data_IF_253264333705
#
_entry.id   IF_253264333705
#
_cell.length_a   1.000
_cell.length_b   1.000
_cell.length_c   1.000
_cell.angle_alpha   90.00
_cell.angle_beta   90.00
_cell.angle_gamma   90.00
#
_symmetry.space_group_name_H-M   'P 1'
#
loop_
_entity.id
_entity.type
_entity.pdbx_description
1 polymer ?
#
# COMPACT_ATOMS: atom_id res chain seq x y z
N UNK A 1 1.51 -2.26 34.27
CA UNK A 1 0.66 -3.47 34.41
C UNK A 1 1.26 -4.98 33.97
N UNK A 2 1.21 -4.99 32.58
CA UNK A 2 1.84 -6.05 31.61
C UNK A 2 2.75 -6.73 32.45
N UNK A 3 3.94 -5.77 32.36
CA UNK A 3 5.32 -6.03 32.70
C UNK A 3 5.46 -6.74 34.32
N UNK A 4 4.44 -6.25 34.84
CA UNK A 4 4.01 -6.41 36.09
C UNK A 4 3.08 -8.08 36.19
N UNK A 5 3.08 -8.80 35.72
CA UNK A 5 2.43 -10.46 35.44
C UNK A 5 0.62 -9.75 35.19
N UNK A 6 0.37 -7.96 35.75
CA UNK A 6 -1.12 -7.91 35.51
C UNK A 6 -1.94 -7.75 34.39
N UNK A 7 -2.50 -8.60 33.88
CA UNK A 7 -3.38 -8.45 32.37
C UNK A 7 -4.36 -7.04 32.90
N UNK A 8 -4.09 -6.32 32.13
CA UNK A 8 -5.25 -4.77 32.22
C UNK A 8 -6.96 -4.61 31.85
N UNK A 9 -6.88 -6.08 31.07
CA UNK A 9 -8.10 -6.08 30.65
C UNK A 9 -9.06 -5.33 29.46
N UNK A 10 -7.64 -4.35 28.86
CA UNK A 10 -7.94 -3.73 27.73
C UNK A 10 -8.29 -4.41 26.76
N UNK A 11 -9.23 -4.09 25.18
CA UNK A 11 -9.53 -4.43 24.02
C UNK A 11 -9.38 -3.01 23.18
N UNK A 12 -8.23 -3.34 22.30
CA UNK A 12 -8.09 -3.09 21.32
C UNK A 12 -8.18 -3.22 19.43
N UNK A 13 -9.08 -4.01 20.15
CA UNK A 13 -9.09 -5.06 18.62
C UNK A 13 -10.54 -3.54 17.77
N UNK A 14 -10.44 -2.64 18.19
CA UNK A 14 -12.18 -1.79 17.35
C UNK A 14 -11.22 -0.05 17.40
N UNK A 15 -10.10 -0.05 17.27
CA UNK A 15 -9.67 1.21 17.42
C UNK A 15 -10.18 2.46 16.66
N UNK A 16 -10.58 2.27 15.45
CA UNK A 16 -10.88 3.61 14.57
C UNK A 16 -12.93 3.91 15.03
N UNK A 17 -13.56 2.63 15.77
CA UNK A 17 -14.55 2.80 16.66
C UNK A 17 -13.79 3.91 18.46
N UNK A 18 -12.62 3.61 18.95
CA UNK A 18 -12.52 4.28 19.86
C UNK A 18 -11.83 5.49 19.37
N UNK A 19 -11.69 5.83 18.12
CA UNK A 19 -10.91 7.01 17.78
C UNK A 19 -12.24 8.26 17.57
N UNK A 20 -13.49 7.48 17.28
CA UNK A 20 -14.75 8.13 16.85
C UNK A 20 -15.42 8.46 18.54
N UNK A 21 -14.61 8.09 19.59
CA UNK A 21 -16.08 8.37 20.69
C UNK A 21 -14.92 9.63 21.29
N UNK A 22 -13.77 9.03 20.96
CA UNK A 22 -12.39 10.26 21.42
C UNK A 22 -12.86 11.61 21.13
N UNK A 23 -12.86 12.18 19.51
CA UNK A 23 -12.76 12.80 18.63
C UNK A 23 -14.60 13.44 19.23
N UNK A 24 -15.43 12.44 19.61
CA UNK A 24 -16.52 13.29 19.73
C UNK A 24 -16.90 13.64 21.20
N UNK A 25 -15.94 12.80 22.15
CA UNK A 25 -16.28 13.58 24.09
C UNK A 25 -15.64 14.84 23.93
N UNK A 26 -14.31 15.08 23.09
CA UNK A 26 -13.36 16.01 23.28
C UNK A 26 -13.33 16.85 22.13
N UNK A 27 -13.57 16.90 21.21
CA UNK A 27 -13.73 18.11 20.04
C UNK A 27 -12.44 18.29 19.58
N UNK A 28 -11.32 17.32 20.01
CA UNK A 28 -9.77 16.99 19.22
C UNK A 28 -9.80 15.84 18.25
N UNK A 29 -9.54 15.99 17.18
CA UNK A 29 -8.90 14.86 16.29
C UNK A 29 -7.57 14.75 16.72
N UNK A 30 -7.85 12.98 16.61
CA UNK A 30 -6.59 11.85 16.46
C UNK A 30 -5.53 12.60 15.32
N UNK A 31 -4.28 12.75 16.09
CA UNK A 31 -3.01 12.79 15.62
C UNK A 31 -3.01 11.91 14.16
N UNK A 32 -2.43 12.56 12.95
CA UNK A 32 -2.17 11.03 11.72
C UNK A 32 -0.74 10.32 12.23
N UNK A 33 -0.32 10.49 13.29
CA UNK A 33 0.77 9.80 13.54
C UNK A 33 0.77 9.27 15.06
N UNK A 34 -0.28 9.40 15.64
CA UNK A 34 -0.65 8.81 17.02
C UNK A 34 -0.62 7.16 16.86
N UNK A 35 0.30 6.49 17.95
CA UNK A 35 0.38 5.10 17.83
C UNK A 35 -0.61 4.39 17.55
N UNK A 36 -1.12 3.24 16.92
CA UNK A 36 -1.41 1.86 16.72
C UNK A 36 -2.83 3.03 16.10
N UNK A 37 -3.47 4.17 16.58
CA UNK A 37 -4.99 4.77 16.03
C UNK A 37 -5.11 6.19 14.75
N UNK A 38 -3.71 6.56 14.43
CA UNK A 38 -3.35 7.65 13.85
C UNK A 38 -3.23 7.11 12.11
N UNK A 39 -3.88 8.02 11.09
CA UNK A 39 -4.06 7.75 9.49
C UNK A 39 -2.75 6.96 9.01
N UNK A 40 -1.70 7.51 9.38
CA UNK A 40 -0.39 7.42 8.80
C UNK A 40 0.48 6.30 9.31
N UNK A 41 -0.35 5.80 10.51
CA UNK A 41 0.44 4.54 11.06
C UNK A 41 0.95 3.07 10.17
N UNK A 42 0.32 3.07 9.48
CA UNK A 42 0.21 1.80 9.23
C UNK A 42 0.37 1.92 7.43
N UNK A 43 1.18 3.30 6.89
CA UNK A 43 1.35 3.79 5.77
C UNK A 43 3.10 3.37 5.43
N UNK A 44 3.55 3.48 4.12
CA UNK A 44 4.54 2.92 4.19
C UNK A 44 4.80 3.89 2.60
N UNK A 45 5.99 5.23 2.50
CA UNK A 45 5.91 5.71 1.03
C UNK A 45 6.88 5.44 0.44
N UNK A 46 8.01 5.22 1.35
CA UNK A 46 9.10 4.31 0.14
C UNK A 46 8.79 3.24 -0.52
N UNK A 47 8.89 3.11 -1.82
CA UNK A 47 8.96 2.15 -2.61
C UNK A 47 9.86 0.54 -2.22
N UNK A 48 10.86 0.77 -1.63
CA UNK A 48 11.67 -0.42 -0.86
C UNK A 48 10.63 -0.89 0.04
N UNK A 49 10.08 0.10 1.18
CA UNK A 49 9.42 -0.65 1.96
C UNK A 49 8.27 -1.02 1.69
N UNK A 50 7.69 -0.62 0.38
CA UNK A 50 5.94 -1.18 0.35
C UNK A 50 6.95 -2.40 -0.57
N UNK A 51 7.90 -2.77 -0.90
CA UNK A 51 8.27 -3.86 -1.73
C UNK A 51 8.11 -4.84 -0.92
N UNK A 52 8.83 -4.29 0.29
CA UNK A 52 9.44 -5.31 1.82
C UNK A 52 7.68 -5.62 2.51
N UNK A 53 7.56 -5.18 2.78
CA UNK A 53 5.81 -5.00 3.52
C UNK A 53 4.97 -6.47 2.25
N UNK A 54 5.19 -6.24 1.25
CA UNK A 54 4.12 -6.87 0.19
C UNK A 54 5.32 -8.12 0.18
N UNK A 55 6.44 -8.81 -0.10
CA UNK A 55 6.93 -9.48 0.45
C UNK A 55 6.90 -10.12 1.50
N UNK A 56 6.60 -9.49 2.70
CA UNK A 56 6.59 -10.47 3.93
C UNK A 56 5.10 -10.63 4.34
N UNK A 57 3.71 -10.26 4.12
CA UNK A 57 2.94 -10.45 3.77
C UNK A 57 2.57 -11.66 3.10
N UNK A 58 3.09 -11.62 2.09
CA UNK A 58 2.93 -12.85 1.28
C UNK A 58 3.62 -14.21 2.05
N UNK A 59 5.05 -13.58 2.25
CA UNK A 59 5.69 -14.76 2.32
C UNK A 59 5.10 -15.45 4.53
N UNK A 60 4.71 -14.69 4.82
CA UNK A 60 3.84 -14.68 6.08
C UNK A 60 2.54 -15.78 5.73
N UNK A 61 1.89 -15.33 5.03
CA UNK A 61 0.53 -15.88 4.71
C UNK A 61 0.86 -17.73 4.06
N UNK A 62 2.07 -17.88 3.56
CA UNK A 62 2.76 -19.16 2.86
C UNK A 62 2.96 -20.22 3.73
N UNK A 63 4.10 -19.57 4.69
CA UNK A 63 4.69 -20.24 5.46
C UNK A 63 4.93 -19.89 6.94
N UNK A 64 4.03 -19.15 7.76
CA UNK A 64 4.21 -18.54 9.09
C UNK A 64 2.95 -17.71 9.13
N UNK A 65 1.57 -17.91 8.82
CA UNK A 65 0.76 -17.16 9.57
C UNK A 65 0.46 -17.17 11.13
N UNK A 66 0.99 -17.76 11.53
CA UNK A 66 0.49 -17.77 13.34
C UNK A 66 1.73 -16.97 14.01
N UNK A 67 2.27 -15.99 13.22
CA UNK A 67 3.40 -15.32 13.65
C UNK A 67 3.59 -13.55 12.94
N UNK A 68 3.22 -12.84 13.38
CA UNK A 68 3.63 -11.44 13.03
C UNK A 68 5.06 -11.08 12.43
N UNK A 69 5.91 -11.25 11.66
CA UNK A 69 7.14 -10.29 11.17
C UNK A 69 7.07 -10.17 10.03
N UNK A 70 6.07 -9.63 9.44
CA UNK A 70 5.97 -8.22 8.52
C UNK A 70 6.81 -7.10 8.38
N UNK A 71 8.28 -6.85 7.72
CA UNK A 71 8.73 -5.81 7.83
C UNK A 71 8.16 -4.41 7.72
N UNK A 72 8.56 -3.40 8.82
CA UNK A 72 8.01 -2.07 8.67
C UNK A 72 6.57 -2.07 9.36
N UNK A 73 6.06 -3.19 9.65
CA UNK A 73 4.84 -3.23 10.78
C UNK A 73 5.06 -3.65 11.80
N UNK A 74 4.96 -3.06 12.99
CA UNK A 74 5.64 -3.43 14.44
C UNK A 74 4.36 -4.63 14.60
N UNK A 75 3.30 -4.31 14.37
CA UNK A 75 1.50 -5.47 14.55
C UNK A 75 1.21 -5.81 13.47
N UNK A 76 0.29 -6.46 13.66
CA UNK A 76 -1.01 -7.06 12.87
C UNK A 76 -1.56 -5.74 12.66
N UNK A 77 -1.81 -4.93 11.56
CA UNK A 77 -3.32 -4.11 11.72
C UNK A 77 -4.52 -4.76 12.17
N UNK A 78 -4.61 -6.24 11.56
CA UNK A 78 -5.99 -6.65 11.97
C UNK A 78 -6.14 -6.32 13.73
N UNK A 79 -5.35 -6.74 14.90
CA UNK A 79 -5.10 -6.71 16.13
C UNK A 79 -6.03 -5.43 16.46
N UNK A 80 -5.81 -4.33 15.56
CA UNK A 80 -6.39 -2.87 16.33
C UNK A 80 -8.12 -3.06 15.25
N UNK A 81 -8.31 -3.83 14.41
CA UNK A 81 -9.55 -3.58 13.77
C UNK A 81 -9.15 -2.94 12.54
N UNK A 82 -8.17 -2.57 11.82
CA UNK A 82 -7.53 -2.10 10.97
C UNK A 82 -7.08 -2.81 9.61
N UNK A 83 -6.34 -2.63 8.26
CA UNK A 83 -6.05 -3.35 7.35
C UNK A 83 -4.81 -2.62 6.81
N UNK A 84 -3.85 -3.23 6.72
CA UNK A 84 -2.96 -2.84 5.76
C UNK A 84 -3.25 -2.48 4.44
N UNK A 85 -4.33 -1.04 4.21
CA UNK A 85 -4.52 -0.78 3.27
C UNK A 85 -3.63 -0.43 2.33
N UNK A 86 -3.67 -1.01 0.52
CA UNK A 86 -3.30 -0.29 -0.70
C UNK A 86 -3.72 1.69 -0.44
N UNK A 87 -4.50 1.77 0.04
CA UNK A 87 -5.37 3.46 -0.06
C UNK A 87 -4.38 4.05 0.86
N UNK A 88 -3.91 3.51 1.93
CA UNK A 88 -2.29 4.11 2.71
C UNK A 88 -1.38 4.43 2.18
N UNK A 89 -1.14 3.12 0.94
CA UNK A 89 0.05 3.30 0.23
C UNK A 89 0.06 4.58 -0.54
N UNK A 90 0.54 6.00 -0.25
CA UNK A 90 0.65 7.43 -0.95
C UNK A 90 1.31 7.21 -1.96
N UNK A 91 1.35 7.03 -3.36
CA UNK A 91 2.61 7.14 -4.42
C UNK A 91 2.80 8.66 -5.04
N UNK A 92 3.92 8.54 -4.39
CA UNK A 92 4.92 10.00 -5.32
C UNK A 92 5.89 9.82 -6.03
N UNK A 93 6.62 10.70 -5.99
CA UNK A 93 7.75 11.22 -6.82
C UNK A 93 9.00 9.95 -6.23
N UNK A 94 8.72 9.44 -5.11
CA UNK A 94 10.20 8.77 -4.36
C UNK A 94 9.92 7.13 -4.29
N UNK A 95 8.41 6.78 -4.64
CA UNK A 95 7.79 5.46 -4.63
C UNK A 95 8.08 4.98 -5.76
N UNK A 96 8.86 3.52 -5.75
CA UNK A 96 9.29 3.12 -7.03
C UNK A 96 8.22 1.93 -7.34
N UNK A 97 8.74 1.33 -8.70
CA UNK A 97 8.08 0.17 -9.29
C UNK A 97 7.41 -0.99 -8.44
N UNK A 98 7.55 -0.88 -7.23
CA UNK A 98 7.21 -1.84 -6.27
C UNK A 98 6.04 -1.45 -5.84
N UNK A 99 5.97 -0.39 -5.26
CA UNK A 99 4.73 0.19 -4.46
C UNK A 99 3.69 0.77 -5.74
N UNK A 100 3.89 0.83 -7.43
CA UNK A 100 3.15 0.75 -8.04
C UNK A 100 2.68 -0.34 -8.64
N UNK A 101 3.50 -1.12 -8.37
CA UNK A 101 2.74 -2.58 -8.82
C UNK A 101 2.28 -3.37 -8.05
N UNK A 102 2.08 -2.84 -6.63
CA UNK A 102 1.82 -3.70 -5.53
C UNK A 102 0.16 -2.70 -5.35
N UNK A 103 0.17 -1.36 -5.64
CA UNK A 103 -1.47 -1.50 -6.06
C UNK A 103 -2.08 -1.60 -7.24
N UNK A 104 -1.15 -1.76 -8.44
CA UNK A 104 -2.12 -2.54 -9.43
C UNK A 104 -2.80 -3.72 -9.49
N UNK A 105 -1.82 -4.83 -8.66
CA UNK A 105 -1.97 -6.20 -8.23
C UNK A 105 -3.16 -6.28 -7.37
N UNK A 106 -3.34 -5.36 -6.14
CA UNK A 106 -3.88 -5.68 -5.14
C UNK A 106 -5.41 -4.72 -4.96
N UNK A 107 -5.42 -3.58 -6.00
CA UNK A 107 -6.80 -2.58 -6.15
C UNK A 107 -7.50 -3.14 -7.56
N UNK A 108 -6.63 -3.36 -8.10
CA UNK A 108 -6.90 -4.08 -9.72
C UNK A 108 -6.79 -5.32 -10.12
N UNK A 109 -6.54 -6.30 -9.75
CA UNK A 109 -6.21 -7.80 -10.03
C UNK A 109 -5.13 -7.31 -10.70
N UNK A 110 -4.12 -6.34 -11.23
CA UNK A 110 -3.36 -6.42 -12.60
C UNK A 110 -1.88 -7.05 -12.00
N UNK A 111 -1.37 -8.52 -12.04
CA UNK A 111 0.09 -8.75 -11.94
C UNK A 111 0.70 -8.52 -13.19
N UNK A 112 1.73 -7.01 -13.18
CA UNK A 112 2.26 -7.21 -13.96
C UNK A 112 3.45 -7.62 -13.90
N UNK A 113 4.30 -7.64 -15.16
CA UNK A 113 5.53 -8.36 -15.76
C UNK A 113 6.48 -7.34 -15.26
N UNK A 114 7.77 -8.07 -14.72
CA UNK A 114 8.85 -6.96 -14.29
C UNK A 114 8.94 -5.51 -15.46
N UNK A 115 9.04 -5.66 -16.18
CA UNK A 115 9.86 -4.47 -17.38
C UNK A 115 7.92 -3.77 -17.62
N UNK A 116 7.11 -4.15 -17.19
CA UNK A 116 5.61 -2.80 -17.02
C UNK A 116 5.81 -2.47 -16.24
N UNK A 117 5.77 -3.39 -14.79
CA UNK A 117 6.17 -2.67 -13.74
C UNK A 117 7.47 -1.58 -13.44
N UNK A 118 8.45 -1.91 -14.03
CA UNK A 118 9.52 -0.52 -14.30
C UNK A 118 8.77 0.57 -15.01
N UNK A 119 8.30 0.16 -16.39
CA UNK A 119 7.63 1.36 -17.07
C UNK A 119 6.78 2.34 -16.15
N UNK A 120 5.94 1.46 -15.51
CA UNK A 120 5.01 2.41 -15.19
C UNK A 120 5.51 3.23 -13.48
N UNK A 121 6.53 2.52 -13.02
CA UNK A 121 7.51 3.15 -11.84
C UNK A 121 7.84 4.43 -12.63
N UNK A 122 7.88 4.65 -14.10
CA UNK A 122 9.13 6.01 -14.10
C UNK A 122 7.76 6.35 -14.79
N UNK A 123 6.24 6.11 -15.65
CA UNK A 123 5.41 6.88 -15.54
C UNK A 123 4.87 7.80 -14.79
N UNK A 124 4.68 6.96 -13.92
CA UNK A 124 4.06 7.46 -11.83
C UNK A 124 4.90 8.60 -11.68
N UNK A 125 6.04 8.18 -11.62
CA UNK A 125 7.10 9.48 -11.14
C UNK A 125 6.94 10.45 -12.33
N UNK A 126 7.07 10.60 -13.12
CA UNK A 126 7.14 11.47 -14.12
C UNK A 126 5.45 12.71 -13.97
N UNK A 127 4.50 11.89 -13.52
CA UNK A 127 3.39 12.62 -13.51
C UNK A 127 3.35 13.33 -12.07
N UNK A 128 3.61 12.72 -10.75
CA UNK A 128 3.83 12.93 -9.60
C UNK A 128 4.48 14.12 -9.61
N UNK A 129 5.60 14.20 -10.29
CA UNK A 129 7.19 15.16 -10.50
C UNK A 129 6.72 16.49 -10.98
N UNK A 130 5.54 16.28 -12.32
CA UNK A 130 4.96 17.51 -12.82
C UNK A 130 3.81 18.41 -12.00
N UNK A 131 3.15 17.54 -11.44
CA UNK A 131 2.11 17.41 -10.75
C UNK A 131 2.27 18.35 -9.25
N UNK A 132 3.38 17.81 -8.61
CA UNK A 132 3.76 17.86 -7.40
C UNK A 132 2.93 17.63 -6.29
N UNK A 133 2.12 16.40 -7.10
CA UNK A 133 1.16 15.94 -5.71
C UNK A 133 1.37 14.03 -5.68
N UNK A 134 0.98 13.63 -4.65
CA UNK A 134 0.94 11.78 -4.63
C UNK A 134 -0.26 11.42 -5.81
N UNK A 135 -0.40 10.60 -6.22
CA UNK A 135 -1.19 10.58 -6.97
C UNK A 135 -2.17 9.03 -6.21
N UNK A 136 -3.08 9.08 -6.38
CA UNK A 136 -4.38 8.15 -5.97
C UNK A 136 -4.28 6.95 -7.33
N UNK A 137 -4.58 5.57 -6.25
CA UNK A 137 -5.17 4.19 -6.71
C UNK A 137 -5.62 4.56 -8.41
N UNK A 138 -6.47 4.89 -8.46
CA UNK A 138 -7.70 5.08 -9.65
C UNK A 138 -6.83 6.16 -11.18
N UNK A 139 -5.91 7.29 -10.59
CA UNK A 139 -5.24 7.99 -10.92
C UNK A 139 -3.61 7.19 -11.57
N UNK A 140 -3.54 6.20 -11.27
CA UNK A 140 -2.32 5.08 -11.72
C UNK A 140 -3.27 4.39 -12.44
N UNK A 141 -4.23 3.43 -12.25
CA UNK A 141 -4.87 3.32 -13.45
C UNK A 141 -4.93 3.84 -14.39
N UNK A 142 -5.71 4.77 -14.34
CA UNK A 142 -6.12 5.71 -15.16
C UNK A 142 -4.47 6.02 -16.16
N UNK A 143 -3.43 5.56 -15.51
CA UNK A 143 -2.10 6.03 -16.26
C UNK A 143 -1.52 4.56 -16.82
N UNK A 144 -2.01 3.52 -16.37
CA UNK A 144 -1.78 2.22 -16.77
C UNK A 144 -2.37 2.28 -18.42
N UNK A 145 -3.62 2.52 -18.18
CA UNK A 145 -4.66 2.64 -19.64
C UNK A 145 -3.63 3.48 -20.44
N UNK A 146 -3.60 4.24 -19.64
CA UNK A 146 -3.29 5.32 -21.08
C UNK A 146 -2.00 4.76 -21.68
N UNK A 147 -0.91 4.05 -21.03
CA UNK A 147 0.43 3.72 -21.19
C UNK A 147 -0.05 2.27 -22.26
N UNK A 148 -0.31 1.34 -22.04
CA UNK A 148 -0.64 0.33 -22.30
C UNK A 148 -1.85 0.02 -22.71
N UNK A 149 -3.04 0.06 -22.64
CA UNK A 149 -4.26 -0.14 -23.44
C UNK A 149 -4.79 1.19 -25.04
N UNK A 150 -4.01 2.40 -24.80
CA UNK A 150 -4.23 3.28 -26.47
C UNK A 150 -2.73 3.16 -27.07
N UNK A 151 -2.99 2.35 -27.78
CA UNK A 151 -2.38 1.37 -29.09
C UNK A 151 -3.42 1.81 -29.45
N UNK A 152 -3.44 3.26 -29.89
CA UNK A 152 -4.11 3.84 -31.44
C UNK A 152 -3.82 3.66 -32.82
N UNK A 153 -2.79 2.80 -32.80
CA UNK A 153 -2.41 2.02 -34.04
C UNK A 153 -2.36 0.72 -33.73
N UNK A 154 -2.92 -0.07 -34.69
CA UNK A 154 -2.86 -1.35 -34.86
C UNK A 154 -1.88 -1.73 -35.63
N UNK A 155 -1.04 -2.82 -34.25
CA UNK A 155 0.31 -3.43 -34.53
C UNK A 155 0.31 -4.41 -35.66
N UNK A 156 1.09 -3.78 -36.51
CA UNK A 156 1.17 -4.49 -37.72
C UNK A 156 2.02 -5.84 -37.38
N UNK A 157 1.92 -7.38 -36.89
CA UNK A 157 2.56 -8.29 -36.92
C UNK A 157 3.48 -8.27 -38.45
N UNK A 158 4.06 -7.59 -38.62
CA UNK A 158 5.41 -8.56 -39.69
C UNK A 158 6.11 -9.46 -39.09
N UNK A 159 5.76 -10.86 -39.52
CA UNK A 159 6.58 -11.57 -40.06
C UNK A 159 7.57 -11.95 -38.90
N UNK A 160 7.49 -12.40 -37.79
CA UNK A 160 8.37 -13.46 -37.54
C UNK A 160 8.61 -14.90 -38.60
N UNK A 161 9.47 -14.64 -39.30
CA UNK A 161 9.74 -16.31 -39.95
C UNK A 161 10.99 -16.81 -39.05
N UNK A 162 10.55 -17.67 -38.23
CA UNK A 162 11.82 -18.37 -37.50
C UNK A 162 12.29 -19.07 -38.85
N UNK A 163 13.33 -19.53 -38.71
CA UNK A 163 14.52 -20.23 -39.38
C UNK A 163 14.01 -21.34 -39.30
#
# INVERSE_FOLDING_TARGET
>A
MYSQGVDPKLDFSDMPHICEIYEECTGMKVGERSPYSGALVFAAFSGSHQDAIAKGMHWRDDKDPDHWNVPYLPIDPTDVGRNYDADVIRINSQSGKGGVGYILETKFGLNLPPKMREAMGYATKAVSDHKHKELHPDEIFNLFKQTFENITEPVSYTHLTLP
#
